data_IF_207762843060
#
_entry.id   IF_207762843060
#
_cell.length_a   1.000
_cell.length_b   1.000
_cell.length_c   1.000
_cell.angle_alpha   90.00
_cell.angle_beta   90.00
_cell.angle_gamma   90.00
#
_symmetry.space_group_name_H-M   'P 1'
#
loop_
_entity.id
_entity.type
_entity.pdbx_description
1 polymer ?
#
# COMPACT_ATOMS: atom_id res chain seq x y z
N UNK A 1 -12.54 -1.18 -14.16
CA UNK A 1 -11.12 -1.58 -14.44
C UNK A 1 -11.32 -2.91 -14.99
N UNK A 2 -10.57 -3.59 -16.34
CA UNK A 2 -10.22 -4.40 -16.54
C UNK A 2 -8.98 -5.65 -16.33
N UNK A 3 -9.25 -6.56 -16.00
CA UNK A 3 -8.12 -7.82 -15.53
C UNK A 3 -6.77 -7.54 -15.72
N UNK A 4 -6.49 -7.37 -17.42
CA UNK A 4 -5.61 -7.41 -18.42
C UNK A 4 -4.95 -5.91 -17.09
N UNK A 5 -5.21 -4.88 -16.72
CA UNK A 5 -5.09 -3.33 -16.66
C UNK A 5 -4.98 -3.45 -14.98
N UNK A 6 -5.50 -4.27 -14.36
CA UNK A 6 -5.14 -4.40 -12.84
C UNK A 6 -4.21 -5.19 -12.82
N UNK A 7 -3.91 -6.55 -13.64
CA UNK A 7 -2.68 -7.26 -13.31
C UNK A 7 -1.24 -6.65 -13.68
N UNK A 8 -1.30 -5.43 -14.84
CA UNK A 8 -0.25 -4.98 -15.06
C UNK A 8 0.20 -3.75 -14.30
N UNK A 9 -0.74 -3.15 -13.52
CA UNK A 9 -0.61 -2.14 -12.16
C UNK A 9 0.01 -3.10 -11.17
N UNK A 10 -0.61 -3.90 -10.60
CA UNK A 10 -0.04 -4.72 -9.41
C UNK A 10 1.34 -5.26 -9.59
N UNK A 11 1.59 -5.86 -11.11
CA UNK A 11 2.93 -6.08 -11.21
C UNK A 11 4.12 -5.12 -11.49
N UNK A 12 3.61 -3.83 -11.80
CA UNK A 12 4.52 -2.89 -12.03
C UNK A 12 4.70 -2.11 -10.62
N UNK A 13 3.40 -1.56 -10.09
CA UNK A 13 3.96 -1.06 -8.79
C UNK A 13 4.43 -1.77 -8.08
N UNK A 14 4.30 -3.22 -7.55
CA UNK A 14 5.03 -3.31 -6.57
C UNK A 14 6.60 -4.12 -7.02
N UNK A 15 7.02 -4.45 -8.40
CA UNK A 15 8.43 -4.64 -8.98
C UNK A 15 8.93 -3.41 -8.94
N UNK A 16 8.33 -2.00 -8.86
CA UNK A 16 8.61 -0.36 -8.56
C UNK A 16 8.82 -0.50 -7.09
N UNK A 17 8.12 -0.83 -5.94
CA UNK A 17 8.51 -1.28 -4.88
C UNK A 17 9.45 -2.12 -4.38
N UNK A 18 9.69 -3.22 -4.98
CA UNK A 18 11.05 -3.78 -4.78
C UNK A 18 11.94 -3.86 -4.88
N UNK A 19 12.15 -2.90 -5.82
CA UNK A 19 13.66 -2.26 -6.93
C UNK A 19 13.78 -1.24 -5.57
N UNK A 20 12.74 -0.77 -5.06
CA UNK A 20 12.93 0.94 -4.33
C UNK A 20 13.32 -0.13 -2.95
N UNK A 21 12.89 -0.61 -2.30
CA UNK A 21 13.57 -1.43 -0.88
C UNK A 21 14.97 -2.29 -1.03
N UNK A 22 14.86 -3.21 -2.34
CA UNK A 22 16.55 -3.51 -2.31
C UNK A 22 17.33 -2.37 -2.82
N UNK A 23 17.12 -1.64 -3.47
CA UNK A 23 18.13 0.22 -3.54
C UNK A 23 18.72 1.21 -2.80
N UNK A 24 17.80 0.88 -1.91
CA UNK A 24 17.05 2.57 -0.91
C UNK A 24 17.07 3.77 -1.68
N UNK A 25 16.86 3.30 -2.87
CA UNK A 25 17.41 4.62 -4.29
C UNK A 25 15.24 5.32 -3.64
N UNK A 26 15.47 6.21 -2.46
CA UNK A 26 14.17 7.04 -2.19
C UNK A 26 14.13 8.11 -2.26
N UNK A 27 13.46 8.98 -2.92
CA UNK A 27 13.14 10.42 -3.12
C UNK A 27 13.32 11.04 -1.60
N UNK A 28 12.84 11.90 -1.07
CA UNK A 28 12.17 12.32 0.13
C UNK A 28 10.92 12.44 -0.44
N UNK A 29 10.30 12.31 0.94
CA UNK A 29 9.02 12.76 0.64
C UNK A 29 8.44 13.97 0.34
N UNK A 30 8.15 14.24 -0.87
CA UNK A 30 7.77 15.28 -1.53
C UNK A 30 6.70 16.27 -0.77
N UNK A 31 5.76 15.83 -0.31
CA UNK A 31 4.47 16.23 0.14
C UNK A 31 5.84 16.56 1.78
N UNK A 32 6.38 16.17 2.58
CA UNK A 32 7.17 16.38 3.48
C UNK A 32 7.69 17.66 3.22
N UNK A 33 8.46 17.49 2.12
CA UNK A 33 9.71 18.69 1.68
C UNK A 33 8.90 19.66 1.30
N UNK A 34 7.57 19.66 1.02
CA UNK A 34 6.80 21.04 0.44
C UNK A 34 5.85 21.67 1.65
N UNK A 35 5.16 21.07 2.42
CA UNK A 35 4.85 21.38 3.59
C UNK A 35 5.20 21.32 5.00
N UNK A 36 6.19 20.81 5.18
CA UNK A 36 6.74 20.36 6.34
C UNK A 36 6.17 19.56 7.08
N UNK A 37 5.25 18.58 6.61
CA UNK A 37 4.48 17.76 7.50
C UNK A 37 4.17 16.22 6.71
N UNK A 38 4.97 15.41 7.51
CA UNK A 38 4.59 13.80 7.27
C UNK A 38 3.21 13.62 6.42
N UNK A 39 3.38 12.88 5.51
CA UNK A 39 2.49 12.46 4.35
C UNK A 39 1.65 11.01 5.21
N UNK A 40 0.53 10.36 5.25
CA UNK A 40 0.23 9.06 5.83
C UNK A 40 0.55 7.95 5.39
N UNK A 41 1.87 7.89 4.75
CA UNK A 41 2.70 6.88 4.18
C UNK A 41 4.12 6.72 4.37
N UNK A 42 4.11 8.03 5.05
CA UNK A 42 5.48 8.56 5.99
C UNK A 42 5.42 7.70 6.89
N UNK A 43 6.75 6.40 6.90
CA UNK A 43 7.52 5.41 7.92
C UNK A 43 6.89 4.01 7.36
N UNK A 44 5.86 4.11 6.34
CA UNK A 44 5.69 2.58 5.55
C UNK A 44 6.72 1.79 5.50
N UNK A 45 7.83 2.40 4.64
CA UNK A 45 8.81 1.79 4.25
C UNK A 45 9.55 1.55 5.82
N UNK A 46 9.83 2.29 6.60
CA UNK A 46 10.91 1.95 8.18
C UNK A 46 9.68 0.67 8.28
N UNK A 47 8.75 0.60 8.55
CA UNK A 47 7.91 -0.51 9.02
C UNK A 47 8.27 -1.69 8.57
N UNK A 48 8.68 -2.00 6.95
CA UNK A 48 8.69 -3.25 6.18
C UNK A 48 9.60 -3.43 6.64
N UNK A 49 11.09 -2.16 6.31
CA UNK A 49 12.30 -3.07 6.86
C UNK A 49 12.88 -2.72 8.55
N UNK A 50 11.63 -2.91 9.20
CA UNK A 50 11.65 -3.60 10.62
C UNK A 50 11.87 -2.77 11.87
N UNK A 51 12.02 -1.59 11.46
CA UNK A 51 11.84 -0.18 12.32
C UNK A 51 10.17 -0.18 12.66
N UNK A 52 9.63 -0.96 13.74
CA UNK A 52 8.29 -0.66 14.62
C UNK A 52 8.30 0.92 15.48
N UNK A 53 9.70 1.10 15.98
CA UNK A 53 10.20 1.98 16.44
C UNK A 53 9.32 3.49 15.64
N UNK A 54 9.79 3.90 14.37
CA UNK A 54 9.29 4.89 13.88
C UNK A 54 8.73 4.76 12.39
N UNK A 55 8.42 3.14 12.40
CA UNK A 55 7.12 2.71 11.22
C UNK A 55 5.82 3.17 11.38
N UNK A 56 5.57 3.27 10.84
CA UNK A 56 3.77 3.29 10.67
C UNK A 56 2.90 2.28 10.31
N UNK A 57 1.65 1.96 10.88
CA UNK A 57 0.66 0.40 10.96
C UNK A 57 0.48 0.54 9.73
N UNK A 58 0.52 1.15 8.81
CA UNK A 58 0.24 1.40 6.89
C UNK A 58 1.54 0.45 6.34
N UNK A 59 2.56 -0.16 6.93
CA UNK A 59 3.41 -0.94 6.66
C UNK A 59 3.01 -2.39 6.52
N UNK A 60 1.88 -2.62 7.55
CA UNK A 60 1.39 -4.14 7.15
C UNK A 60 0.60 -4.70 5.98
N UNK A 61 -0.27 -3.44 5.88
CA UNK A 61 -0.85 -3.57 5.18
C UNK A 61 -0.31 -3.43 3.61
N UNK A 62 0.76 -2.14 3.21
CA UNK A 62 1.72 -2.19 2.13
C UNK A 62 1.85 -3.34 1.89
N UNK A 63 2.43 -3.92 3.04
CA UNK A 63 3.95 -5.48 2.83
C UNK A 63 3.13 -5.99 2.82
N UNK A 64 1.96 -6.87 2.92
CA UNK A 64 1.35 -7.64 2.71
C UNK A 64 0.83 -7.32 1.28
N UNK A 65 0.73 -6.15 0.75
CA UNK A 65 0.17 -6.44 -0.71
C UNK A 65 1.21 -6.47 -1.34
N UNK A 66 2.77 -6.60 -1.28
CA UNK A 66 3.48 -6.99 -1.98
C UNK A 66 3.42 -8.28 -2.36
N UNK A 67 2.50 -8.68 -1.79
CA UNK A 67 2.52 -10.09 -1.84
C UNK A 67 1.59 -11.06 -3.62
N UNK A 68 1.16 -9.52 -3.97
CA UNK A 68 -0.13 -10.10 -4.44
C UNK A 68 1.62 -9.67 -6.63
N UNK A 69 1.93 -9.84 -6.23
CA UNK A 69 2.63 -10.28 -7.87
C UNK A 69 2.56 -11.89 -7.78
N UNK A 70 3.14 -12.26 -6.35
CA UNK A 70 3.17 -13.95 -6.21
C UNK A 70 1.79 -14.91 -6.94
N UNK A 71 0.55 -14.21 -6.40
CA UNK A 71 -0.54 -14.56 -6.47
C UNK A 71 -0.93 -14.09 -8.21
N UNK A 72 -0.84 -13.31 -8.44
CA UNK A 72 -1.18 -12.73 -9.67
C UNK A 72 -0.45 -13.56 -10.72
N UNK A 73 1.18 -14.01 -10.56
CA UNK A 73 2.22 -15.06 -11.40
C UNK A 73 0.92 -16.26 -11.28
N UNK A 74 0.42 -16.69 -10.41
CA UNK A 74 0.17 -18.00 -9.87
C UNK A 74 -1.77 -18.12 -10.54
N UNK A 75 -2.14 -16.98 -10.53
CA UNK A 75 -3.35 -16.69 -11.16
C UNK A 75 -3.40 -16.83 -13.33
N UNK A 76 -2.28 -16.34 -13.50
CA UNK A 76 -1.80 -16.42 -14.62
C UNK A 76 -1.05 -18.03 -15.30
N UNK A 77 -0.76 -18.69 -14.44
CA UNK A 77 -0.38 -20.22 -14.49
C UNK A 77 -1.50 -20.78 -14.30
N UNK A 78 -2.27 -20.55 -13.89
CA UNK A 78 -3.33 -21.54 -13.36
C UNK A 78 -4.79 -21.32 -14.68
N UNK A 79 -4.18 -20.51 -15.21
CA UNK A 79 -5.54 -19.06 -15.77
C UNK A 79 -6.84 -18.93 -15.20
N UNK A 80 -6.32 -18.57 -13.34
CA UNK A 80 -7.90 -18.15 -12.59
C UNK A 80 -7.76 -16.64 -12.92
N UNK A 81 -8.64 -16.24 -11.91
CA UNK A 81 -9.08 -15.04 -11.99
C UNK A 81 -9.69 -14.34 -10.58
N UNK A 82 -9.22 -15.46 -9.52
CA UNK A 82 -9.24 -15.60 -7.85
C UNK A 82 -8.82 -13.88 -7.89
N UNK A 83 -7.67 -13.04 -7.93
CA UNK A 83 -7.49 -11.50 -7.91
C UNK A 83 -8.47 -10.80 -8.17
N UNK A 84 -8.85 -11.17 -9.41
CA UNK A 84 -9.62 -9.97 -10.01
C UNK A 84 -10.81 -10.02 -9.55
N UNK A 85 -11.20 -11.23 -9.15
CA UNK A 85 -12.72 -11.24 -8.03
C UNK A 85 -12.49 -10.48 -6.93
N UNK A 86 -11.31 -10.90 -6.62
CA UNK A 86 -10.96 -10.44 -4.48
C UNK A 86 -11.28 -8.51 -5.00
N UNK A 87 -10.24 -8.10 -5.78
CA UNK A 87 -10.34 -6.92 -6.24
C UNK A 87 -11.91 -6.40 -6.79
N UNK A 88 -13.10 -6.90 -6.87
CA UNK A 88 -14.26 -6.48 -7.43
C UNK A 88 -14.96 -6.89 -6.09
N UNK A 89 -14.75 -7.76 -5.36
CA UNK A 89 -15.48 -7.68 -4.31
C UNK A 89 -14.89 -6.23 -2.99
N UNK A 90 -13.60 -6.58 -3.20
CA UNK A 90 -13.15 -5.15 -2.45
C UNK A 90 -13.53 -4.01 -2.66
N UNK A 91 -13.58 -3.63 -3.74
CA UNK A 91 -14.08 -2.84 -4.53
C UNK A 91 -15.67 -2.23 -3.84
N UNK A 92 -16.45 -2.98 -4.09
CA UNK A 92 -17.69 -2.82 -4.09
C UNK A 92 -17.60 -3.00 -2.19
N UNK A 93 -17.37 -3.39 -1.38
CA UNK A 93 -17.00 -3.36 0.07
C UNK A 93 -16.67 -2.00 0.50
N UNK A 94 -15.62 -1.91 -0.53
CA UNK A 94 -15.08 -0.28 -0.22
C UNK A 94 -16.60 0.59 -0.80
N UNK A 95 -17.17 0.58 -1.43
CA UNK A 95 -17.89 1.60 -1.94
C UNK A 95 -18.87 2.13 -0.55
N UNK A 96 -19.22 0.66 0.43
CA UNK A 96 -19.63 0.73 1.55
C UNK A 96 -19.52 2.41 2.36
N UNK A 97 -20.31 3.13 2.06
CA UNK A 97 -20.67 4.53 3.30
C UNK A 97 -19.62 4.23 4.79
N UNK A 98 -20.58 2.89 5.33
CA UNK A 98 -19.77 2.56 7.05
C UNK A 98 -18.34 2.16 6.47
N UNK A 99 -18.36 1.23 5.67
CA UNK A 99 -16.57 0.81 5.23
C UNK A 99 -15.35 1.96 5.05
N UNK A 100 -16.45 2.65 3.53
CA UNK A 100 -15.27 3.83 3.54
C UNK A 100 -14.89 4.56 4.63
N UNK A 101 -16.00 5.15 6.04
CA UNK A 101 -15.92 6.00 6.68
C UNK A 101 -14.87 5.40 8.19
N UNK A 102 -14.97 4.07 8.03
CA UNK A 102 -14.31 3.33 8.97
C UNK A 102 -12.74 3.48 8.54
N UNK A 103 -12.14 2.88 6.81
CA UNK A 103 -11.25 2.94 6.54
C UNK A 103 -10.55 4.53 6.82
N UNK A 104 -11.53 5.59 6.11
CA UNK A 104 -11.23 6.89 6.62
C UNK A 104 -10.59 7.38 7.92
N UNK A 105 -11.06 7.05 9.02
CA UNK A 105 -10.92 7.25 10.21
C UNK A 105 -10.16 6.09 10.77
N UNK A 106 -9.34 5.19 10.56
CA UNK A 106 -8.29 4.61 10.88
C UNK A 106 -7.15 5.27 9.54
N UNK A 107 -7.17 5.51 8.39
CA UNK A 107 -6.45 6.41 7.86
C UNK A 107 -5.72 7.70 8.68
N UNK A 108 -6.77 8.47 9.22
CA UNK A 108 -6.27 9.58 9.97
C UNK A 108 -6.06 9.56 10.79
N UNK A 109 -6.06 8.52 11.62
CA UNK A 109 -5.36 7.76 12.82
C UNK A 109 -3.63 7.79 12.90
N UNK A 110 -4.05 6.88 11.96
CA UNK A 110 -2.60 6.32 11.15
C UNK A 110 -1.41 7.76 11.15
N UNK A 111 -2.23 8.61 10.12
CA UNK A 111 -1.69 10.03 9.97
C UNK A 111 -1.34 11.05 11.18
N UNK A 112 -2.15 11.23 12.16
CA UNK A 112 -2.10 11.64 13.60
C UNK A 112 -0.66 10.61 14.29
N UNK A 113 -1.00 9.55 13.92
CA UNK A 113 0.23 8.86 14.75
C UNK A 113 1.43 9.19 13.88
N UNK A 114 1.74 9.28 12.57
CA UNK A 114 2.83 9.96 12.04
C UNK A 114 3.88 11.24 12.20
N UNK A 115 2.52 12.25 12.08
CA UNK A 115 2.78 13.58 12.83
C UNK A 115 3.15 13.69 14.25
N UNK A 116 2.65 12.47 15.30
CA UNK A 116 3.11 13.01 16.42
C UNK A 116 4.66 12.45 16.53
N UNK A 117 4.81 11.98 15.63
CA UNK A 117 6.29 11.08 15.19
C UNK A 117 7.22 11.59 14.90
N UNK A 118 6.52 13.02 14.73
CA UNK A 118 7.84 14.03 14.13
C UNK A 118 8.61 13.16 12.32
N UNK A 119 7.44 12.39 11.89
CA UNK A 119 8.13 11.15 10.89
C UNK A 119 8.52 11.64 9.51
#
# INVERSE_FOLDING_TARGET
MSRKKLYFIILLSCSAGFIYLWTGFAFTCFFKTLTGIPCPACGTTRFILGDFTHGNPLGIIVGTAMLLPILVIFDLFTRSDRVFRMYLWLEEKFRQPVVAVILIVLLVLNWVWSISKGL
#
